data_IF_442490537642
#
_entry.id   IF_442490537642
#
_cell.length_a   1.000
_cell.length_b   1.000
_cell.length_c   1.000
_cell.angle_alpha   90.00
_cell.angle_beta   90.00
_cell.angle_gamma   90.00
#
_symmetry.space_group_name_H-M   'P 1'
#
loop_
_entity.id
_entity.type
_entity.pdbx_description
1 polymer ?
#
# COMPACT_ATOMS: atom_id res chain seq x y z
N UNK A 1 28.16 -6.94 8.45
CA UNK A 1 27.08 -8.19 8.31
C UNK A 1 26.61 -9.17 7.53
N UNK A 2 26.82 -10.58 8.03
CA UNK A 2 26.57 -11.68 6.68
C UNK A 2 25.21 -11.34 6.11
N UNK A 3 25.12 -11.67 4.60
CA UNK A 3 24.13 -11.20 3.79
C UNK A 3 22.88 -12.18 4.79
N UNK A 4 21.59 -11.81 4.88
CA UNK A 4 20.31 -12.31 5.45
C UNK A 4 19.67 -13.68 4.46
N UNK A 5 19.61 -14.48 4.89
CA UNK A 5 18.88 -15.24 4.09
C UNK A 5 17.38 -15.32 3.99
N UNK A 6 17.16 -14.76 3.08
CA UNK A 6 15.27 -14.72 3.04
C UNK A 6 14.91 -15.40 3.44
N UNK A 7 14.98 -16.76 3.32
CA UNK A 7 14.28 -17.67 4.13
C UNK A 7 14.17 -18.05 5.06
N UNK A 8 15.04 -17.79 5.99
CA UNK A 8 15.16 -17.68 7.55
C UNK A 8 14.57 -16.54 8.12
N UNK A 9 14.77 -15.20 7.67
CA UNK A 9 14.14 -14.46 7.85
C UNK A 9 12.68 -14.29 7.71
N UNK A 10 11.89 -14.99 6.25
CA UNK A 10 10.39 -14.86 6.31
C UNK A 10 10.08 -15.82 7.19
N UNK A 11 10.60 -16.95 7.53
CA UNK A 11 10.27 -17.70 9.24
C UNK A 11 10.49 -16.88 10.02
N UNK A 12 11.19 -16.34 11.04
CA UNK A 12 11.35 -15.03 11.93
C UNK A 12 10.28 -14.22 12.09
N UNK A 13 9.97 -13.53 10.93
CA UNK A 13 9.18 -11.96 10.79
C UNK A 13 7.48 -13.09 10.76
N UNK A 14 7.41 -14.37 10.43
CA UNK A 14 6.54 -15.36 9.93
C UNK A 14 5.39 -14.61 9.02
N UNK A 15 6.42 -14.19 7.56
CA UNK A 15 5.78 -13.76 6.70
C UNK A 15 4.64 -15.07 5.81
N UNK A 16 3.68 -14.60 5.48
CA UNK A 16 3.06 -15.27 5.32
C UNK A 16 1.48 -14.44 4.02
N UNK A 17 1.38 -14.72 3.02
CA UNK A 17 1.19 -14.20 1.95
C UNK A 17 -0.18 -14.59 1.74
N UNK A 18 -1.22 -13.90 1.56
CA UNK A 18 -2.90 -13.92 2.00
C UNK A 18 -3.16 -14.87 0.48
N UNK A 19 -4.10 -16.14 1.13
CA UNK A 19 -4.73 -16.54 0.05
C UNK A 19 -6.37 -16.15 -0.32
N UNK A 20 -6.27 -14.92 -1.67
CA UNK A 20 -7.25 -14.12 -2.33
C UNK A 20 -8.21 -15.32 -3.15
N UNK A 21 -7.48 -16.21 -3.64
CA UNK A 21 -8.15 -16.83 -4.92
C UNK A 21 -8.33 -18.39 -4.23
N UNK A 22 -9.42 -19.32 -3.89
CA UNK A 22 -9.42 -20.40 -3.03
C UNK A 22 -10.62 -20.84 -3.63
N UNK A 23 -10.51 -21.78 -4.58
CA UNK A 23 -11.39 -22.74 -5.36
C UNK A 23 -12.61 -23.14 -4.46
N UNK A 24 -14.11 -22.26 -4.82
CA UNK A 24 -15.20 -22.69 -4.09
C UNK A 24 -15.79 -21.42 -3.29
N UNK A 25 -14.56 -20.36 -2.76
CA UNK A 25 -14.85 -19.06 -2.36
C UNK A 25 -15.03 -17.94 -3.26
N UNK A 26 -15.80 -16.88 -2.95
CA UNK A 26 -16.02 -15.93 -3.75
C UNK A 26 -14.48 -15.36 -3.52
N UNK A 27 -13.94 -14.67 -4.60
CA UNK A 27 -12.55 -14.27 -5.00
C UNK A 27 -13.31 -12.28 -4.61
N UNK A 28 -12.11 -11.53 -3.94
CA UNK A 28 -12.29 -10.40 -3.06
C UNK A 28 -12.77 -9.19 -4.71
N UNK A 29 -13.84 -8.48 -4.77
CA UNK A 29 -14.88 -7.53 -5.77
C UNK A 29 -13.32 -6.65 -5.89
N UNK A 30 -12.12 -6.50 -5.23
CA UNK A 30 -11.10 -5.45 -5.22
C UNK A 30 -9.90 -5.63 -3.64
N UNK A 31 -8.50 -5.88 -4.19
CA UNK A 31 -7.70 -4.99 -3.62
C UNK A 31 -7.88 -3.89 -3.17
N UNK A 32 -7.16 -3.24 -1.68
CA UNK A 32 -7.75 -1.94 -1.90
C UNK A 32 -5.99 -1.52 -0.80
N UNK A 33 -5.07 -1.29 -1.81
CA UNK A 33 -3.69 -1.05 -1.19
C UNK A 33 -3.56 0.32 -0.68
N UNK A 34 -3.61 0.76 0.47
CA UNK A 34 -3.31 2.01 1.21
C UNK A 34 -1.52 2.26 1.42
N UNK A 35 -0.71 3.21 0.95
CA UNK A 35 0.77 3.31 0.73
C UNK A 35 1.11 4.38 1.50
N UNK A 36 2.58 4.15 2.09
CA UNK A 36 2.94 4.67 3.57
C UNK A 36 3.75 5.97 2.93
N UNK A 37 2.64 7.20 3.01
CA UNK A 37 3.08 8.61 2.91
C UNK A 37 2.88 9.22 3.89
N UNK A 38 4.00 8.70 5.11
CA UNK A 38 3.53 9.75 6.63
C UNK A 38 3.68 11.21 6.67
N UNK A 39 4.14 11.60 5.83
CA UNK A 39 4.00 13.22 5.55
C UNK A 39 2.25 13.35 5.31
N UNK A 40 1.38 12.95 4.40
CA UNK A 40 0.42 12.72 4.05
C UNK A 40 -0.83 11.40 4.37
N UNK A 41 -0.42 11.05 5.32
CA UNK A 41 -1.23 9.82 5.58
C UNK A 41 -2.26 10.41 6.23
N UNK A 42 -2.82 11.63 6.57
CA UNK A 42 -4.30 12.23 6.55
C UNK A 42 -5.20 12.23 5.09
N UNK A 43 -4.07 12.26 4.26
CA UNK A 43 -5.05 12.10 2.95
C UNK A 43 -5.71 10.78 2.40
N UNK A 44 -4.95 9.84 3.11
CA UNK A 44 -5.69 8.25 3.30
C UNK A 44 -6.61 7.54 3.99
N UNK A 45 -6.54 9.02 4.95
CA UNK A 45 -7.84 8.32 5.70
C UNK A 45 -8.95 9.05 5.77
N UNK A 46 -8.67 10.73 4.96
CA UNK A 46 -9.86 10.91 3.80
C UNK A 46 -10.54 9.96 3.19
N UNK A 47 -9.44 9.53 1.86
CA UNK A 47 -10.03 7.90 1.22
C UNK A 47 -11.29 6.86 1.66
N UNK A 48 -10.56 6.58 3.26
CA UNK A 48 -10.80 5.71 4.09
C UNK A 48 -12.58 6.29 4.54
N UNK A 49 -12.12 7.46 4.56
CA UNK A 49 -13.53 7.99 5.30
C UNK A 49 -14.58 7.42 4.12
N UNK A 50 -14.30 8.25 3.11
CA UNK A 50 -15.30 7.63 1.99
C UNK A 50 -15.78 6.70 1.73
N UNK A 51 -14.99 5.88 1.77
CA UNK A 51 -14.86 4.23 1.40
C UNK A 51 -15.99 3.92 2.57
N UNK A 52 -16.01 4.17 3.50
CA UNK A 52 -16.70 3.83 5.02
C UNK A 52 -17.99 4.17 4.80
N UNK A 53 -18.39 5.80 4.30
CA UNK A 53 -19.22 6.29 4.30
C UNK A 53 -20.55 5.97 3.06
N UNK A 54 -19.73 6.24 1.93
CA UNK A 54 -20.25 5.82 0.86
C UNK A 54 -20.10 4.23 0.21
N UNK A 55 -19.32 3.63 0.52
CA UNK A 55 -19.10 2.24 -0.25
C UNK A 55 -18.83 1.21 0.44
N UNK A 56 -19.59 0.86 1.43
CA UNK A 56 -20.08 0.23 2.39
C UNK A 56 -19.51 -0.97 1.82
N UNK A 57 -20.96 -1.58 1.04
CA UNK A 57 -21.34 -2.63 0.29
C UNK A 57 -19.39 -2.95 -0.63
N UNK A 58 -19.44 -2.49 -1.16
CA UNK A 58 -17.89 -2.55 -1.85
C UNK A 58 -17.01 -3.21 -0.94
N UNK A 59 -16.88 -1.94 0.01
CA UNK A 59 -15.55 -2.05 1.20
C UNK A 59 -16.04 -3.85 1.91
N UNK A 60 -16.90 -3.80 2.21
CA UNK A 60 -17.50 -5.38 2.80
C UNK A 60 -16.86 -6.57 2.24
N UNK A 61 -16.04 -6.30 0.80
CA UNK A 61 -16.08 -7.38 -0.25
C UNK A 61 -14.59 -6.95 -0.58
N UNK A 62 -14.09 -5.93 0.28
CA UNK A 62 -12.53 -5.24 -0.31
C UNK A 62 -11.71 -6.48 0.54
N UNK A 63 -10.36 -6.72 0.04
CA UNK A 63 -9.55 -7.32 0.66
C UNK A 63 -8.67 -5.77 0.66
N UNK A 64 -7.87 -5.64 1.98
CA UNK A 64 -7.13 -4.34 2.54
C UNK A 64 -5.34 -4.64 2.77
N UNK A 65 -4.72 -3.78 2.16
CA UNK A 65 -3.55 -3.96 2.08
C UNK A 65 -2.64 -2.64 2.79
N UNK A 66 -2.00 -2.69 3.71
CA UNK A 66 -1.47 -2.00 4.15
C UNK A 66 0.55 -1.74 3.92
N UNK A 67 0.74 -0.56 3.62
CA UNK A 67 2.07 -0.63 4.08
C UNK A 67 3.01 0.92 4.40
N UNK A 68 3.66 1.08 5.61
CA UNK A 68 4.39 1.96 5.98
C UNK A 68 3.10 2.86 6.72
N UNK A 69 3.19 4.22 6.49
CA UNK A 69 1.54 4.78 7.47
C UNK A 69 0.18 4.31 6.43
N UNK A 70 0.53 3.93 5.48
CA UNK A 70 -0.90 3.65 5.36
C UNK A 70 -1.59 2.03 5.34
N UNK A 71 -0.95 1.50 6.60
CA UNK A 71 -1.45 0.73 7.78
C UNK A 71 -2.48 0.83 8.69
N UNK A 72 -2.56 2.53 8.78
CA UNK A 72 -3.10 2.96 9.56
C UNK A 72 -4.46 2.83 9.14
N UNK A 73 -5.26 3.63 7.93
CA UNK A 73 -6.35 3.57 7.05
C UNK A 73 -6.91 1.92 6.71
N UNK A 74 -6.11 1.03 6.05
CA UNK A 74 -6.20 -0.56 5.90
C UNK A 74 -6.73 -0.87 7.15
N UNK A 75 -6.01 -0.70 8.29
CA UNK A 75 -6.60 -1.56 9.74
C UNK A 75 -7.63 -0.62 10.50
N UNK A 76 -8.12 0.25 10.46
CA UNK A 76 -9.27 1.37 10.29
C UNK A 76 -10.86 0.51 9.40
N UNK A 77 -10.27 0.16 8.42
CA UNK A 77 -11.33 0.18 7.36
C UNK A 77 -11.73 -1.23 8.00
N UNK A 78 -10.32 -2.10 8.00
CA UNK A 78 -10.80 -3.75 8.89
C UNK A 78 -11.62 -3.79 10.01
N UNK A 79 -11.20 -3.03 10.61
CA UNK A 79 -12.10 -3.28 11.53
C UNK A 79 -13.36 -2.39 11.59
N UNK A 80 -13.61 -1.85 11.13
CA UNK A 80 -15.07 -0.73 10.28
C UNK A 80 -15.49 0.13 11.46
N UNK A 81 -16.05 0.72 10.89
CA UNK A 81 -17.04 2.22 11.72
C UNK A 81 -17.15 1.99 13.04
N UNK A 82 -17.55 0.68 13.51
CA UNK A 82 -18.62 0.18 14.84
C UNK A 82 -17.00 0.06 15.69
N UNK A 83 -16.09 -0.06 15.56
CA UNK A 83 -14.98 -0.39 16.14
C UNK A 83 -14.02 0.79 16.46
N UNK A 84 -13.77 0.98 15.05
CA UNK A 84 -12.88 1.94 15.10
C UNK A 84 -13.73 3.72 14.10
N UNK A 85 -13.04 4.96 14.69
CA UNK A 85 -13.56 6.02 14.34
C UNK A 85 -12.12 6.55 13.21
N UNK A 86 -12.30 6.64 12.32
CA UNK A 86 -11.23 7.34 11.49
C UNK A 86 -11.13 8.55 11.91
N UNK A 87 -12.28 9.75 12.32
CA UNK A 87 -11.98 10.86 12.60
C UNK A 87 -11.15 10.71 13.94
N UNK A 88 -11.44 10.44 14.89
CA UNK A 88 -10.44 10.28 16.04
C UNK A 88 -9.08 10.12 16.10
N UNK A 89 -8.43 8.99 14.65
CA UNK A 89 -7.32 8.72 14.67
C UNK A 89 -6.80 9.77 13.99
N UNK A 90 -7.49 10.56 12.60
CA UNK A 90 -7.20 11.71 11.87
C UNK A 90 -6.43 12.76 13.46
N UNK A 91 -7.47 12.92 14.18
CA UNK A 91 -7.24 14.09 15.25
C UNK A 91 -5.86 13.71 15.88
N UNK A 92 -6.13 12.37 16.76
CA UNK A 92 -4.56 11.74 17.18
C UNK A 92 -3.36 12.05 16.07
N UNK A 93 -3.23 12.02 14.86
CA UNK A 93 -2.10 12.01 13.93
C UNK A 93 -2.00 13.67 13.57
N UNK A 94 -2.62 14.84 13.56
CA UNK A 94 -2.90 16.12 13.65
C UNK A 94 -2.29 16.65 14.75
N UNK A 95 -2.63 16.25 16.40
CA UNK A 95 -1.93 16.36 17.47
C UNK A 95 -0.59 16.23 17.44
N UNK A 96 -0.08 14.89 16.82
CA UNK A 96 1.17 14.35 17.33
C UNK A 96 1.84 14.75 15.84
N UNK A 97 1.32 15.47 15.06
CA UNK A 97 1.74 15.53 13.73
C UNK A 97 3.41 14.44 12.97
N UNK A 98 2.78 13.48 13.24
CA UNK A 98 3.82 12.18 13.09
C UNK A 98 5.35 12.55 13.18
N UNK A 99 5.45 12.32 14.75
CA UNK A 99 7.20 12.56 14.89
C UNK A 99 7.79 11.40 14.45
N UNK A 100 8.12 11.52 13.06
CA UNK A 100 9.08 10.59 12.08
C UNK A 100 10.57 10.68 12.09
N UNK A 101 10.64 11.69 12.96
CA UNK A 101 12.35 12.54 13.06
C UNK A 101 12.95 12.07 14.37
N UNK A 102 12.45 11.27 15.50
CA UNK A 102 12.35 11.09 16.77
C UNK A 102 11.99 9.89 16.85
N UNK A 103 12.60 8.75 16.49
CA UNK A 103 12.18 7.43 16.45
C UNK A 103 11.59 7.11 18.04
N UNK A 104 12.32 7.29 19.24
CA UNK A 104 11.68 6.71 20.62
C UNK A 104 10.33 7.67 20.87
N UNK A 105 9.95 8.55 20.54
CA UNK A 105 8.67 9.64 20.60
C UNK A 105 8.16 8.67 19.45
N UNK A 106 8.21 8.53 18.34
CA UNK A 106 7.35 7.97 17.41
C UNK A 106 6.58 6.13 17.92
N UNK A 107 7.89 5.37 18.57
CA UNK A 107 7.50 4.20 19.32
C UNK A 107 6.09 4.56 20.08
N UNK A 108 6.71 5.49 21.42
CA UNK A 108 5.82 5.77 22.06
C UNK A 108 4.35 6.04 21.71
N UNK A 109 4.37 7.30 21.14
CA UNK A 109 3.06 8.04 20.64
C UNK A 109 2.55 6.84 19.50
N UNK A 110 2.87 5.71 18.39
CA UNK A 110 2.51 4.62 18.16
C UNK A 110 2.03 3.73 18.95
N UNK A 111 2.48 3.63 20.17
CA UNK A 111 2.04 1.93 20.96
C UNK A 111 1.06 3.30 21.95
N UNK A 112 0.95 4.24 22.45
CA UNK A 112 0.04 4.79 23.11
C UNK A 112 -1.57 4.88 21.60
N UNK A 113 -1.21 5.35 20.67
CA UNK A 113 -2.24 5.25 19.65
C UNK A 113 -2.74 4.02 19.43
N UNK A 114 -2.17 2.82 19.12
CA UNK A 114 -2.49 1.47 19.03
C UNK A 114 -3.54 0.93 20.29
N UNK A 115 -2.79 1.17 21.55
CA UNK A 115 -3.67 0.95 22.94
C UNK A 115 -4.66 1.42 23.13
N UNK A 116 -4.81 2.95 22.41
CA UNK A 116 -5.91 3.47 22.45
C UNK A 116 -7.33 3.46 21.37
N UNK A 117 -6.93 3.04 20.05
CA UNK A 117 -7.72 2.72 19.06
C UNK A 117 -7.49 1.28 18.34
N UNK A 118 -6.85 0.30 18.91
CA UNK A 118 -7.01 -0.57 18.32
C UNK A 118 -8.33 -1.92 19.37
N UNK A 119 -9.20 -2.30 18.71
CA UNK A 119 -10.13 -3.16 19.50
C UNK A 119 -9.88 -4.33 20.63
N UNK A 120 -10.01 -5.07 21.44
CA UNK A 120 -9.84 -6.17 21.84
C UNK A 120 -9.84 -7.06 21.00
N UNK A 121 -10.82 -7.51 20.28
CA UNK A 121 -11.28 -8.04 19.00
C UNK A 121 -10.90 -7.69 17.80
N UNK A 122 -9.91 -7.19 17.77
CA UNK A 122 -9.32 -6.47 16.11
C UNK A 122 -8.82 -7.38 15.60
N UNK A 123 -8.42 -8.89 16.13
CA UNK A 123 -7.93 -10.06 15.20
C UNK A 123 -9.36 -11.02 14.68
N UNK A 124 -10.21 -10.49 15.14
CA UNK A 124 -11.54 -11.32 14.90
C UNK A 124 -12.16 -10.64 13.47
N UNK A 125 -12.18 -9.00 13.83
CA UNK A 125 -12.63 -8.07 12.70
C UNK A 125 -11.76 -8.16 11.80
N UNK A 126 -10.42 -8.09 11.76
CA UNK A 126 -9.53 -8.27 10.46
C UNK A 126 -9.48 -9.37 10.00
N UNK A 127 -9.53 -10.55 10.12
CA UNK A 127 -9.59 -12.03 9.46
C UNK A 127 -9.94 -12.02 8.47
N UNK A 128 -8.65 -12.83 7.61
CA UNK A 128 -9.19 -12.90 6.34
C UNK A 128 -9.20 -11.63 5.19
N UNK A 129 -9.26 -10.79 5.62
CA UNK A 129 -9.65 -9.33 4.65
C UNK A 129 -8.08 -8.69 5.36
N UNK A 130 -7.31 -8.38 5.84
CA UNK A 130 -6.09 -7.58 5.92
C UNK A 130 -4.91 -8.64 5.85
N UNK A 131 -4.16 -7.44 5.02
CA UNK A 131 -2.29 -8.37 5.00
C UNK A 131 -1.72 -6.75 4.94
N UNK A 132 -0.87 -6.80 6.58
CA UNK A 132 -0.01 -5.53 6.16
C UNK A 132 1.32 -6.13 5.74
N UNK A 133 2.74 -5.30 4.95
CA UNK A 133 3.77 -5.40 4.41
C UNK A 133 4.79 -4.88 5.10
N UNK A 134 5.90 -5.65 5.03
CA UNK A 134 7.32 -5.58 6.20
C UNK A 134 8.64 -5.83 4.64
N UNK A 135 9.56 -5.25 5.42
CA UNK A 135 10.93 -5.86 4.19
C UNK A 135 12.10 -5.43 5.50
N UNK A 136 13.11 -6.22 4.72
CA UNK A 136 14.21 -5.73 5.23
C UNK A 136 15.37 -4.84 4.10
N UNK A 137 16.45 -4.19 4.70
CA UNK A 137 17.37 -3.41 4.04
C UNK A 137 17.42 -3.91 2.41
N UNK A 138 17.64 -2.67 1.43
CA UNK A 138 17.93 -3.05 0.07
C UNK A 138 19.26 -2.76 0.40
N UNK A 139 20.10 -2.27 1.20
CA UNK A 139 21.32 -2.00 1.32
C UNK A 139 21.78 -3.73 1.90
N UNK A 140 21.25 -4.40 2.82
CA UNK A 140 21.76 -5.55 2.65
C UNK A 140 21.84 -6.65 2.07
N UNK A 141 23.05 -7.75 1.77
CA UNK A 141 23.69 -8.07 0.31
C UNK A 141 22.52 -9.22 0.14
N UNK A 142 22.01 -10.08 1.31
CA UNK A 142 20.62 -10.24 1.14
C UNK A 142 19.52 -9.84 0.41
N UNK A 143 19.16 -8.79 0.12
CA UNK A 143 17.98 -8.40 -0.27
C UNK A 143 18.25 -8.55 -1.90
N UNK A 144 18.96 -8.59 -2.48
CA UNK A 144 18.92 -9.24 -3.52
C UNK A 144 18.78 -10.81 -4.18
N UNK A 145 18.88 -11.47 -2.94
CA UNK A 145 18.71 -12.95 -3.60
C UNK A 145 17.07 -13.60 -3.17
N UNK A 146 16.48 -12.43 -2.98
CA UNK A 146 14.63 -12.51 -2.81
C UNK A 146 14.65 -13.13 -3.96
N UNK A 147 13.21 -13.59 -4.36
CA UNK A 147 12.09 -13.45 -5.43
C UNK A 147 11.72 -12.27 -5.62
N UNK A 148 11.55 -12.13 -6.97
CA UNK A 148 11.51 -10.63 -7.83
C UNK A 148 10.05 -10.42 -7.03
N UNK A 149 9.12 -11.19 -6.67
CA UNK A 149 8.13 -11.10 -5.99
C UNK A 149 7.77 -10.38 -4.66
N UNK A 150 9.27 -10.83 -3.87
CA UNK A 150 9.68 -9.85 -2.66
C UNK A 150 9.98 -8.80 -2.49
N UNK A 151 11.33 -8.15 -3.61
CA UNK A 151 11.68 -7.24 -4.12
C UNK A 151 10.60 -6.39 -4.32
N UNK A 152 9.41 -6.73 -5.17
CA UNK A 152 8.19 -6.18 -6.07
C UNK A 152 7.75 -5.78 -4.48
N UNK A 153 7.38 -6.45 -3.90
CA UNK A 153 5.98 -6.48 -3.31
C UNK A 153 5.97 -6.27 -1.76
N UNK A 154 7.36 -6.72 -1.45
CA UNK A 154 7.66 -6.72 -0.26
C UNK A 154 6.85 -8.13 0.33
N UNK A 155 6.98 -8.47 1.93
CA UNK A 155 6.50 -9.38 2.39
C UNK A 155 5.67 -9.31 3.65
N UNK A 156 4.44 -9.97 3.10
CA UNK A 156 3.03 -9.98 3.48
C UNK A 156 3.15 -10.55 4.95
N UNK A 157 2.62 -9.95 6.19
CA UNK A 157 1.89 -10.48 7.05
C UNK A 157 0.27 -10.90 7.25
N UNK A 158 -0.15 -11.63 7.24
CA UNK A 158 -2.13 -11.83 7.07
C UNK A 158 -2.69 -12.59 7.79
N UNK A 159 -1.97 -13.29 9.04
CA UNK A 159 -2.16 -13.95 10.21
C UNK A 159 -1.25 -13.01 11.15
N UNK A 160 -2.10 -13.42 12.64
CA UNK A 160 -2.26 -12.80 14.28
C UNK A 160 -2.79 -13.78 15.12
N UNK A 161 -2.03 -13.81 16.24
CA UNK A 161 -2.43 -14.37 17.61
C UNK A 161 -3.53 -13.95 18.04
N UNK A 162 -2.64 -12.79 17.89
CA UNK A 162 -3.84 -12.39 19.45
C UNK A 162 -3.47 -10.46 19.10
N UNK A 163 -4.46 -9.43 19.82
CA UNK A 163 -4.80 -8.08 19.63
C UNK A 163 -3.04 -7.66 19.61
N UNK A 164 -2.05 -8.30 20.89
CA UNK A 164 -1.11 -7.46 20.68
C UNK A 164 0.32 -7.61 19.84
N UNK A 165 0.02 -9.35 19.36
CA UNK A 165 1.00 -9.72 18.10
C UNK A 165 0.20 -8.64 16.58
N UNK A 166 -1.09 -8.46 16.98
CA UNK A 166 -0.99 -7.30 15.44
C UNK A 166 -0.86 -6.30 15.96
N UNK A 167 -0.57 -5.75 17.42
CA UNK A 167 0.06 -4.45 17.52
C UNK A 167 1.50 -4.13 16.89
N UNK A 168 2.02 -5.22 17.47
CA UNK A 168 3.51 -5.64 16.83
C UNK A 168 3.48 -5.11 15.40
N UNK A 169 2.93 -6.06 14.70
CA UNK A 169 2.78 -6.26 13.28
C UNK A 169 2.71 -4.94 12.66
N UNK A 170 1.41 -4.04 13.02
CA UNK A 170 1.48 -2.52 12.45
C UNK A 170 2.92 -2.00 13.00
N UNK A 171 3.14 -2.05 14.40
CA UNK A 171 4.49 -1.32 14.24
C UNK A 171 5.59 -1.53 13.58
N UNK A 172 5.95 -2.82 12.98
CA UNK A 172 6.66 -3.12 12.22
C UNK A 172 6.43 -2.43 10.28
N UNK A 173 5.43 -3.14 10.20
CA UNK A 173 4.52 -2.39 8.89
C UNK A 173 4.90 -0.69 8.69
N UNK A 174 4.80 -0.17 9.71
CA UNK A 174 4.92 1.23 9.93
C UNK A 174 6.24 1.23 9.88
N UNK A 175 7.13 0.71 9.94
CA UNK A 175 8.73 0.90 10.36
C UNK A 175 9.28 2.12 9.94
N UNK A 176 10.09 3.09 9.81
CA UNK A 176 10.65 4.02 8.69
C UNK A 176 12.24 3.74 8.06
N UNK A 177 12.15 3.89 6.92
CA UNK A 177 13.15 3.69 6.65
C UNK A 177 14.52 4.45 6.74
N UNK A 178 14.95 4.33 8.59
CA UNK A 178 16.30 4.39 8.93
C UNK A 178 17.98 3.95 9.20
N UNK A 179 18.42 4.69 8.97
CA UNK A 179 19.95 3.81 8.94
C UNK A 179 19.70 2.77 10.17
N UNK A 180 18.93 2.59 11.25
CA UNK A 180 18.78 1.98 12.51
C UNK A 180 17.44 0.77 11.65
N UNK A 181 17.54 -0.20 11.49
CA UNK A 181 16.53 -0.84 11.14
C UNK A 181 15.79 -1.33 12.43
N UNK A 182 14.40 -2.02 12.48
CA UNK A 182 13.84 -2.30 13.70
C UNK A 182 13.71 -3.77 14.21
N UNK A 183 14.02 -4.39 15.19
CA UNK A 183 14.24 -5.44 15.46
C UNK A 183 12.54 -5.76 15.86
N UNK A 184 12.10 -6.76 15.17
CA UNK A 184 10.52 -7.23 14.97
C UNK A 184 10.42 -9.08 15.39
N UNK A 185 10.23 -9.59 16.42
CA UNK A 185 10.87 -11.16 16.69
C UNK A 185 11.83 -11.00 17.06
N UNK A 186 12.46 -12.58 16.04
CA UNK A 186 14.08 -12.94 15.92
C UNK A 186 14.44 -12.17 15.08
N UNK A 187 14.12 -11.28 14.06
CA UNK A 187 14.68 -10.41 13.19
C UNK A 187 15.19 -9.46 13.47
N UNK A 188 16.44 -8.41 13.45
CA UNK A 188 16.83 -7.59 13.76
C UNK A 188 17.27 -6.46 13.03
N UNK A 189 16.51 -6.84 11.38
CA UNK A 189 17.03 -5.75 10.36
C UNK A 189 15.72 -5.48 9.41
N UNK A 190 14.49 -5.66 10.33
CA UNK A 190 13.18 -5.15 9.85
C UNK A 190 13.09 -3.70 9.69
N UNK A 191 12.31 -3.38 8.27
CA UNK A 191 12.07 -2.07 7.59
C UNK A 191 10.50 -2.05 7.06
N UNK A 192 10.20 -0.99 7.09
CA UNK A 192 8.98 -0.76 5.84
C UNK A 192 8.93 -1.64 4.49
N UNK A 193 8.05 -2.03 4.18
CA UNK A 193 7.72 -3.01 2.61
C UNK A 193 7.55 -1.14 1.81
N UNK A 194 8.36 -1.94 0.89
CA UNK A 194 8.65 -0.80 -0.31
C UNK A 194 7.36 -1.47 -1.43
N UNK A 195 6.79 -1.11 -1.88
CA UNK A 195 5.39 -1.32 -2.89
C UNK A 195 4.23 -2.02 -2.44
N UNK A 196 3.00 -2.37 -3.00
CA UNK A 196 2.06 -3.28 -1.89
C UNK A 196 0.89 -3.76 -3.20
N UNK A 197 1.61 -5.15 -4.03
CA UNK A 197 0.67 -5.68 -4.39
C UNK A 197 1.00 -6.82 -3.88
N UNK A 198 0.23 -8.03 -4.11
CA UNK A 198 0.45 -9.43 -4.07
C UNK A 198 0.90 -10.20 -4.64
N UNK A 199 0.55 -10.13 -6.23
CA UNK A 199 1.19 -11.01 -6.96
C UNK A 199 0.79 -10.03 -8.67
N UNK A 200 1.74 -10.49 -9.51
CA UNK A 200 1.03 -10.06 -11.33
C UNK A 200 0.15 -10.53 -11.18
N UNK A 201 -0.14 -11.57 -10.80
CA UNK A 201 -1.43 -12.71 -11.55
C UNK A 201 -2.68 -12.24 -10.46
N UNK A 202 -2.99 -11.90 -8.92
CA UNK A 202 -3.66 -11.38 -8.55
C UNK A 202 -3.93 -10.33 -9.14
N UNK A 203 -3.52 -9.25 -9.49
CA UNK A 203 -3.73 -7.97 -10.37
C UNK A 203 -4.33 -8.07 -11.69
N UNK A 204 -3.92 -9.52 -12.09
CA UNK A 204 -5.08 -9.82 -13.30
C UNK A 204 -6.43 -10.16 -13.06
N UNK A 205 -6.72 -11.21 -11.83
CA UNK A 205 -7.70 -11.43 -11.54
C UNK A 205 -8.70 -10.88 -10.54
N UNK A 206 -8.63 -9.98 -10.04
CA UNK A 206 -8.40 -9.31 -8.72
C UNK A 206 -8.98 -7.94 -8.96
N UNK A 207 -9.92 -6.69 -9.29
CA UNK A 207 -9.53 -4.96 -9.29
C UNK A 207 -8.63 -4.87 -7.94
N UNK A 208 -7.29 -4.32 -8.64
CA UNK A 208 -6.38 -3.40 -7.46
C UNK A 208 -6.16 -2.44 -7.56
N UNK A 209 -6.81 -1.35 -6.71
CA UNK A 209 -6.63 0.20 -6.33
C UNK A 209 -5.32 0.04 -5.31
N UNK A 210 -4.45 1.31 -5.44
CA UNK A 210 -3.53 1.86 -5.01
C UNK A 210 -3.87 3.18 -4.69
N UNK A 211 -3.97 3.30 -3.42
CA UNK A 211 -3.89 5.08 -2.83
C UNK A 211 -2.79 4.93 -1.90
N UNK A 212 -2.61 6.59 -2.23
CA UNK A 212 -1.41 7.07 -1.95
C UNK A 212 -1.16 8.53 -1.69
N UNK A 213 -1.21 9.12 -0.61
CA UNK A 213 -0.44 10.80 -0.11
C UNK A 213 0.43 10.96 -1.48
N UNK A 214 0.59 11.19 -2.07
CA UNK A 214 2.32 11.27 -2.62
C UNK A 214 2.20 10.51 -4.23
N UNK A 215 2.06 11.67 -4.93
CA UNK A 215 1.86 11.50 -6.39
C UNK A 215 3.44 11.05 -7.53
N UNK A 216 4.32 10.99 -6.84
CA UNK A 216 5.66 10.43 -7.49
C UNK A 216 6.69 11.30 -8.29
N UNK A 217 5.90 12.76 -9.49
CA UNK A 217 6.70 12.92 -10.00
C UNK A 217 6.57 14.48 -10.84
N UNK A 218 6.84 15.74 -11.57
CA UNK A 218 6.08 16.50 -11.39
C UNK A 218 5.26 16.83 -12.43
N UNK A 219 4.99 15.69 -13.33
CA UNK A 219 3.98 15.55 -14.56
C UNK A 219 3.33 14.48 -14.17
N UNK A 220 2.04 14.22 -14.09
CA UNK A 220 1.17 12.80 -14.27
C UNK A 220 1.48 12.48 -16.08
N UNK A 221 1.25 13.16 -16.53
CA UNK A 221 1.32 13.46 -18.53
C UNK A 221 2.14 12.02 -18.57
N UNK A 222 3.01 11.76 -18.17
CA UNK A 222 3.79 10.26 -18.50
C UNK A 222 3.80 8.92 -17.72
N UNK A 223 2.44 9.32 -16.88
CA UNK A 223 2.39 8.47 -16.01
C UNK A 223 2.36 6.45 -16.51
N UNK A 224 2.67 6.46 -17.68
CA UNK A 224 3.36 4.87 -18.02
C UNK A 224 3.96 4.33 -17.31
N UNK A 225 4.63 4.93 -16.43
CA UNK A 225 5.81 4.28 -15.35
C UNK A 225 5.08 4.14 -14.65
N UNK A 226 4.74 4.51 -13.80
CA UNK A 226 4.42 4.42 -12.30
C UNK A 226 2.65 2.91 -12.68
N UNK A 227 1.60 3.31 -13.47
CA UNK A 227 0.78 2.44 -14.05
C UNK A 227 1.29 1.59 -14.33
N UNK A 228 2.35 0.80 -14.79
CA UNK A 228 3.34 -0.03 -15.04
C UNK A 228 3.17 -0.91 -13.55
N UNK A 229 3.52 -0.02 -12.43
CA UNK A 229 3.49 -0.88 -11.26
C UNK A 229 2.72 -0.71 -10.18
N UNK A 230 1.21 -0.02 -10.67
CA UNK A 230 0.23 -0.14 -9.53
C UNK A 230 -1.09 -0.46 -10.11
N UNK A 231 -0.52 -1.18 -11.40
CA UNK A 231 -1.69 -2.44 -12.13
C UNK A 231 -2.42 -1.52 -13.28
N UNK A 232 -3.16 -2.27 -13.95
CA UNK A 232 -4.16 -1.66 -14.92
C UNK A 232 -5.39 -1.08 -14.16
N UNK A 233 -5.58 -1.25 -13.13
CA UNK A 233 -6.66 -1.87 -12.27
C UNK A 233 -7.21 -0.30 -10.86
N UNK A 234 -6.63 0.74 -11.00
CA UNK A 234 -6.89 2.31 -10.66
C UNK A 234 -5.70 2.78 -9.52
N UNK A 235 -5.30 4.16 -9.89
CA UNK A 235 -4.39 4.70 -8.66
C UNK A 235 -5.23 6.00 -8.31
N UNK A 236 -5.04 6.12 -6.88
CA UNK A 236 -5.61 7.17 -5.99
C UNK A 236 -4.46 8.34 -5.54
N UNK A 237 -4.18 8.94 -5.81
CA UNK A 237 -2.85 10.07 -5.23
C UNK A 237 -3.41 11.45 -4.82
N UNK A 238 -2.82 12.41 -3.87
CA UNK A 238 -3.14 13.78 -3.44
C UNK A 238 -2.79 14.26 -5.00
N UNK A 239 -3.71 14.67 -5.53
CA UNK A 239 -3.89 16.30 -6.01
C UNK A 239 -3.81 17.21 -5.81
N UNK A 240 -3.97 17.43 -4.72
CA UNK A 240 -4.75 18.61 -4.28
C UNK A 240 -3.02 19.51 -3.94
N UNK A 241 -2.24 18.78 -3.40
CA UNK A 241 -0.70 19.37 -2.93
C UNK A 241 -0.22 19.87 -4.43
N UNK A 242 0.70 20.36 -5.01
CA UNK A 242 1.63 20.49 -5.83
C UNK A 242 2.69 20.01 -5.69
N UNK A 243 3.17 19.12 -6.31
CA UNK A 243 4.57 18.40 -6.52
C UNK A 243 5.55 19.16 -5.86
N UNK A 244 5.77 19.67 -5.61
CA UNK A 244 7.07 20.15 -5.03
C UNK A 244 6.48 20.94 -3.50
N UNK A 245 5.75 20.72 -2.75
CA UNK A 245 4.65 20.73 -1.79
C UNK A 245 5.49 19.02 -1.08
N UNK A 246 4.41 18.44 -1.64
CA UNK A 246 4.65 17.24 -1.26
C UNK A 246 5.66 16.78 -1.34
N UNK A 247 6.79 17.48 -2.14
CA UNK A 247 8.38 16.84 -2.00
C UNK A 247 8.59 17.56 -1.06
N UNK A 248 8.99 19.05 -0.55
CA UNK A 248 9.04 19.72 0.28
C UNK A 248 8.61 18.99 1.62
N UNK A 249 7.48 18.31 1.54
CA UNK A 249 7.17 17.60 3.05
C UNK A 249 7.49 16.14 3.17
N UNK A 250 7.90 15.93 2.10
CA UNK A 250 8.64 14.60 2.39
C UNK A 250 9.97 14.44 3.11
N UNK A 251 10.70 15.35 2.47
CA UNK A 251 12.53 15.47 2.76
C UNK A 251 12.38 16.42 4.51
N UNK A 252 11.37 17.26 4.51
CA UNK A 252 11.07 18.56 5.58
C UNK A 252 9.84 18.18 6.65
N UNK A 253 9.38 17.21 7.01
CA UNK A 253 7.91 16.79 7.60
C UNK A 253 7.31 17.36 8.44
N UNK A 254 8.18 17.91 9.26
CA UNK A 254 8.23 18.92 10.25
C UNK A 254 8.36 20.87 10.02
N UNK A 255 8.41 20.95 9.11
CA UNK A 255 7.79 22.30 8.40
C UNK A 255 6.93 22.52 8.72
N UNK A 256 5.93 23.87 9.17
CA UNK A 256 5.13 24.70 8.93
C UNK A 256 4.81 24.72 10.26
N UNK A 257 5.11 24.13 11.33
CA UNK A 257 4.66 24.10 12.75
C UNK A 257 3.11 24.51 12.94
N UNK A 258 2.42 25.03 13.34
CA UNK A 258 0.72 25.14 13.28
C UNK A 258 0.49 24.71 11.53
N UNK A 259 0.67 26.01 10.74
CA UNK A 259 0.33 25.47 8.92
C UNK A 259 0.41 23.87 8.96
N UNK A 260 0.88 23.41 9.63
CA UNK A 260 1.28 21.99 9.01
C UNK A 260 -0.09 20.97 9.57
N UNK A 261 -0.31 21.33 10.98
CA UNK A 261 -1.81 21.07 10.43
C UNK A 261 -2.91 21.05 9.99
N UNK A 262 -3.36 22.25 10.10
CA UNK A 262 -3.96 22.96 8.63
C UNK A 262 -3.57 21.99 7.18
N UNK A 263 -2.70 22.09 6.92
CA UNK A 263 -2.43 20.70 5.56
C UNK A 263 -2.41 19.74 5.77
N UNK A 264 -2.35 18.92 7.53
CA UNK A 264 -2.73 17.42 7.52
C UNK A 264 -4.55 17.64 7.62
N UNK A 265 -5.45 18.48 7.64
CA UNK A 265 -6.77 18.48 7.53
C UNK A 265 -7.12 18.67 6.26
N UNK A 266 -6.46 19.60 5.35
CA UNK A 266 -6.82 19.88 3.94
C UNK A 266 -6.43 18.89 3.21
N UNK A 267 -5.77 17.87 3.67
CA UNK A 267 -4.77 16.47 3.08
C UNK A 267 -6.41 15.21 3.15
N UNK A 268 -6.82 15.45 4.43
CA UNK A 268 -7.96 14.59 4.74
C UNK A 268 -9.29 14.82 3.80
N UNK A 269 -9.46 16.33 4.14
CA UNK A 269 -10.77 16.82 3.04
C UNK A 269 -10.73 16.57 1.54
N UNK A 270 -9.31 16.46 1.01
CA UNK A 270 -9.15 16.28 -0.68
C UNK A 270 -9.10 14.76 -0.75
N UNK A 271 -8.38 13.52 0.40
CA UNK A 271 -8.78 12.65 -0.12
C UNK A 271 -10.48 11.75 0.00
N UNK A 272 -10.72 12.93 0.88
CA UNK A 272 -12.37 12.33 0.83
C UNK A 272 -12.84 12.92 -0.66
N UNK A 273 -12.67 14.18 -0.89
CA UNK A 273 -13.39 14.53 -2.24
C UNK A 273 -12.81 13.77 -3.37
N UNK A 274 -11.44 13.80 -3.41
CA UNK A 274 -11.20 12.59 -4.81
C UNK A 274 -11.66 11.59 -4.76
N UNK A 275 -11.41 11.17 -3.52
CA UNK A 275 -12.08 9.69 -3.79
C UNK A 275 -13.81 9.24 -4.08
N UNK A 276 -14.71 10.61 -3.88
CA UNK A 276 -15.97 10.60 -4.48
C UNK A 276 -15.94 11.50 -6.04
N UNK A 277 -14.89 12.33 -6.08
CA UNK A 277 -15.11 12.50 -7.53
C UNK A 277 -14.49 11.20 -8.52
N UNK A 278 -13.88 10.25 -7.92
CA UNK A 278 -13.04 9.47 -8.72
C UNK A 278 -14.36 8.18 -8.59
N UNK A 279 -15.22 8.36 -8.65
CA UNK A 279 -16.81 7.85 -8.44
C UNK A 279 -16.84 6.08 -8.95
N UNK A 280 -15.51 6.16 -10.11
CA UNK A 280 -15.11 4.21 -10.83
C UNK A 280 -14.21 3.62 -9.95
N UNK A 281 -15.10 3.34 -8.58
CA UNK A 281 -14.92 2.22 -7.53
C UNK A 281 -14.86 1.17 -8.54
N UNK A 282 -15.93 0.66 -8.90
CA UNK A 282 -16.74 -0.43 -9.81
C UNK A 282 -15.99 -0.60 -10.99
N UNK A 283 -15.63 0.40 -12.56
CA UNK A 283 -15.81 0.75 -13.30
C UNK A 283 -14.60 -0.81 -13.32
N UNK A 284 -14.92 -1.06 -15.32
CA UNK A 284 -13.79 -2.47 -15.46
C UNK A 284 -12.75 -1.51 -15.78
N UNK A 285 -11.26 -2.03 -15.40
CA UNK A 285 -10.48 -1.60 -15.25
C UNK A 285 -10.03 -1.70 -17.06
N UNK A 286 -10.27 -3.04 -17.61
CA UNK A 286 -10.39 -3.02 -19.10
C UNK A 286 -11.15 -1.78 -19.74
N UNK A 287 -11.95 -1.35 -19.52
CA UNK A 287 -12.66 -0.07 -20.56
C UNK A 287 -11.79 0.83 -21.12
N UNK A 288 -10.80 1.48 -20.21
CA UNK A 288 -9.63 2.44 -20.20
C UNK A 288 -8.32 1.83 -20.73
N UNK A 289 -7.31 0.58 -20.72
CA UNK A 289 -6.75 0.00 -20.99
C UNK A 289 -6.77 -0.18 -22.38
N UNK A 290 -7.82 0.15 -23.59
CA UNK A 290 -7.87 0.84 -25.05
C UNK A 290 -7.19 1.94 -25.15
N UNK A 291 -7.74 2.93 -24.56
CA UNK A 291 -7.72 4.30 -24.65
C UNK A 291 -6.16 4.59 -24.46
N UNK A 292 -4.83 3.90 -23.37
CA UNK A 292 -3.93 4.44 -23.23
C UNK A 292 -2.80 3.35 -24.28
N UNK A 293 -3.08 2.92 -25.04
CA UNK A 293 -1.83 2.11 -25.56
C UNK A 293 -0.67 3.16 -25.45
N UNK A 294 0.28 3.25 -25.36
CA UNK A 294 1.91 3.64 -25.29
C UNK A 294 1.74 3.39 -26.75
N UNK A 295 2.72 4.36 -27.72
CA UNK A 295 2.82 3.74 -28.85
C UNK A 295 3.88 2.67 -29.17
N UNK A 296 4.56 2.39 -27.96
CA UNK A 296 5.25 0.86 -28.03
C UNK A 296 4.89 0.02 -27.33
N UNK A 297 3.65 0.00 -27.35
CA UNK A 297 2.84 -1.31 -25.89
C UNK A 297 2.48 -1.96 -27.66
N UNK A 298 3.25 -2.29 -28.63
CA UNK A 298 2.90 -3.35 -29.28
C UNK A 298 3.08 -4.95 -29.00
N UNK A 299 2.35 -5.31 -27.44
CA UNK A 299 2.09 -6.58 -27.45
C UNK A 299 0.77 -7.34 -28.41
N UNK A 300 1.40 -7.04 -29.61
CA UNK A 300 0.40 -7.84 -30.34
C UNK A 300 0.18 -9.08 -30.41
N UNK A 301 -1.21 -9.79 -30.34
CA UNK A 301 -1.18 -11.10 -30.46
C UNK A 301 -0.29 -11.98 -31.34
N UNK A 302 -0.22 -11.08 -32.69
CA UNK A 302 0.90 -11.06 -33.39
C UNK A 302 2.12 -11.63 -33.42
N UNK A 303 3.03 -10.73 -32.24
CA UNK A 303 4.16 -11.50 -31.40
C UNK A 303 4.34 -12.81 -30.55
N UNK A 304 3.37 -12.78 -30.03
CA UNK A 304 3.16 -13.88 -29.52
C UNK A 304 2.70 -15.16 -30.42
N UNK A 305 2.22 -15.17 -30.96
CA UNK A 305 2.20 -16.13 -32.15
C UNK A 305 3.31 -16.29 -33.05
N UNK A 306 4.34 -15.64 -32.95
CA UNK A 306 5.47 -15.43 -34.14
C UNK A 306 6.45 -15.78 -32.78
N UNK A 307 6.45 -15.27 -31.48
CA UNK A 307 7.72 -16.54 -30.83
C UNK A 307 7.43 -18.04 -30.02
N UNK A 308 5.37 -18.12 -30.17
CA UNK A 308 5.71 -19.95 -30.36
C UNK A 308 5.80 -20.86 -31.47
N UNK A 309 5.29 -19.52 -32.45
CA UNK A 309 5.16 -20.72 -33.65
C UNK A 309 6.24 -20.48 -34.88
N UNK A 310 6.89 -19.19 -34.98
CA UNK A 310 8.01 -18.72 -35.52
C UNK A 310 9.33 -18.73 -35.45
N UNK A 311 10.43 -19.82 -35.65
CA UNK A 311 11.84 -19.43 -35.31
C UNK A 311 12.03 -17.92 -35.96
N UNK A 312 13.17 -17.37 -35.76
CA UNK A 312 13.96 -16.41 -35.46
C UNK A 312 13.96 -15.80 -36.80
N UNK A 313 13.83 -15.70 -38.00
CA UNK A 313 13.00 -14.96 -39.52
C UNK A 313 12.17 -14.74 -39.40
N UNK A 314 11.31 -14.75 -38.54
CA UNK A 314 9.40 -14.84 -38.69
C UNK A 314 9.10 -13.15 -38.77
N UNK A 315 9.97 -12.83 -38.75
CA UNK A 315 9.72 -10.64 -39.52
C UNK A 315 9.82 -10.61 -40.45
N UNK A 316 10.70 -11.74 -41.75
CA UNK A 316 11.05 -11.19 -43.02
C UNK A 316 9.71 -11.81 -43.96
N UNK A 317 9.03 -11.96 -43.32
CA UNK A 317 7.34 -13.08 -44.60
C UNK A 317 6.16 -12.12 -43.95
N UNK A 318 6.04 -10.43 -44.62
CA UNK A 318 4.92 -10.17 -44.51
C UNK A 318 3.95 -10.52 -45.95
N UNK A 319 3.10 -11.03 -45.55
CA UNK A 319 2.00 -11.58 -46.35
C UNK A 319 0.40 -11.74 -45.20
N UNK A 320 -0.09 -10.80 -45.07
CA UNK A 320 -1.43 -10.86 -44.32
C UNK A 320 -1.34 -10.25 -43.02
#
# INVERSE_FOLDING_TARGET
>A
MPATDPREWIKKVRSKTPVLLEVGKPAPRAVLSFGGCGFLVTYSLGVALYLQQEKADFLAHSFLLGAGTGVIPAVALACGPRAVNIEKIRDAIVDNRFMVTDEEKRVEVFTKCINQFLPRNAVELVAGRLALTIGFSNRDAGYMTQSKEHVHFGHHIAQWTDVNDLGQCIMAATAPNTTKPMIFRDADNVMRGTMMSLSSELDQYCRHIYIHGYCGYPFSRHQTRHNIFFGRHGFLSNTHFPFWRQALLAFAPTIGGNARRDDLLEAYDAGYNDARRYERWEEDPYHFAKSDRSPNDEFSFRQLRANLFGGKRAHERFEL
#
